data_IF_249788237104
#
_entry.id   IF_249788237104
#
_cell.length_a   1.000
_cell.length_b   1.000
_cell.length_c   1.000
_cell.angle_alpha   90.00
_cell.angle_beta   90.00
_cell.angle_gamma   90.00
#
_symmetry.space_group_name_H-M   'P 1'
#
loop_
_entity.id
_entity.type
_entity.pdbx_description
1 polymer ?
#
# COMPACT_ATOMS: atom_id res chain seq x y z
N UNK A 1 15.36 7.96 20.02
CA UNK A 1 16.09 7.19 19.09
C UNK A 1 14.93 5.97 18.51
N UNK A 2 14.37 5.24 19.52
CA UNK A 2 13.25 4.17 18.94
C UNK A 2 12.03 5.04 18.24
N UNK A 3 11.28 6.52 18.35
CA UNK A 3 10.29 6.85 17.98
C UNK A 3 10.78 6.98 16.46
N UNK A 4 12.19 7.75 16.58
CA UNK A 4 12.63 8.07 15.11
C UNK A 4 12.91 7.37 14.21
N UNK A 5 13.41 6.22 14.56
CA UNK A 5 13.37 4.56 13.75
C UNK A 5 11.83 3.95 13.67
N UNK A 6 10.57 4.28 14.28
CA UNK A 6 9.29 4.10 14.03
C UNK A 6 8.81 4.81 12.82
N UNK A 7 9.12 6.37 12.91
CA UNK A 7 8.97 7.21 11.83
C UNK A 7 9.45 7.27 10.78
N UNK A 8 11.09 6.77 10.82
CA UNK A 8 11.71 6.42 9.29
C UNK A 8 10.86 5.60 9.06
N UNK A 9 10.46 4.35 9.18
CA UNK A 9 9.22 3.14 8.99
C UNK A 9 8.66 3.40 8.48
N UNK A 10 7.60 4.55 9.01
CA UNK A 10 6.44 5.17 8.20
C UNK A 10 6.84 6.08 7.01
N UNK A 11 8.00 6.76 7.18
CA UNK A 11 8.37 7.33 5.77
C UNK A 11 8.59 6.40 4.82
N UNK A 12 9.25 5.55 5.09
CA UNK A 12 9.53 4.55 4.09
C UNK A 12 8.24 4.04 3.30
N UNK A 13 7.29 3.33 4.26
CA UNK A 13 6.00 3.04 3.80
C UNK A 13 5.36 3.83 3.04
N UNK A 14 5.85 5.13 2.86
CA UNK A 14 4.75 6.42 2.26
C UNK A 14 5.86 6.73 0.62
N UNK A 15 7.30 6.39 0.72
CA UNK A 15 8.28 6.36 -0.31
C UNK A 15 7.56 5.31 -1.35
N UNK A 16 7.64 3.84 -0.60
CA UNK A 16 6.98 2.19 -1.21
C UNK A 16 5.85 2.64 -2.07
N UNK A 17 4.92 3.98 -1.26
CA UNK A 17 3.53 3.60 -2.14
C UNK A 17 3.20 4.40 -3.44
N UNK A 18 4.14 5.80 -2.85
CA UNK A 18 4.27 6.72 -4.31
C UNK A 18 5.09 6.08 -5.30
N UNK A 19 6.37 5.12 -4.99
CA UNK A 19 6.77 4.67 -5.76
C UNK A 19 6.10 3.78 -7.06
N UNK A 20 5.31 2.85 -5.94
CA UNK A 20 4.60 1.65 -6.78
C UNK A 20 3.50 2.65 -7.40
N UNK A 21 3.09 3.22 -7.09
CA UNK A 21 1.54 4.40 -8.19
C UNK A 21 2.94 4.28 -8.96
N UNK A 22 3.58 5.16 -9.21
CA UNK A 22 4.29 6.00 -10.10
C UNK A 22 4.48 4.46 -11.40
N UNK A 23 5.26 3.49 -10.91
CA UNK A 23 5.62 2.19 -11.80
C UNK A 23 4.11 1.49 -12.57
N UNK A 24 3.17 1.37 -11.74
CA UNK A 24 1.99 0.92 -12.36
C UNK A 24 1.05 2.31 -13.09
N UNK A 25 1.49 3.82 -12.84
CA UNK A 25 1.56 4.36 -13.82
C UNK A 25 2.15 4.32 -15.17
N UNK A 26 3.14 4.47 -15.32
CA UNK A 26 4.37 3.83 -15.92
C UNK A 26 3.90 3.34 -16.97
N UNK A 27 4.19 1.73 -16.36
CA UNK A 27 3.64 1.06 -16.79
C UNK A 27 2.03 0.69 -18.07
N UNK A 28 1.01 0.90 -17.50
CA UNK A 28 -0.22 1.91 -17.92
C UNK A 28 0.08 2.42 -19.08
N UNK A 29 0.24 3.76 -18.93
CA UNK A 29 1.13 4.69 -19.96
C UNK A 29 2.00 4.10 -21.39
N UNK A 30 2.90 2.76 -20.85
CA UNK A 30 3.50 2.18 -21.80
C UNK A 30 2.31 1.48 -22.49
N UNK A 31 1.75 0.52 -21.96
CA UNK A 31 0.96 -0.34 -22.09
C UNK A 31 -0.43 0.31 -23.70
N UNK A 32 -1.22 1.72 -22.80
CA UNK A 32 -1.64 2.96 -23.50
C UNK A 32 -0.97 2.75 -25.18
N UNK A 33 0.45 3.71 -25.08
CA UNK A 33 0.53 3.63 -26.01
C UNK A 33 1.07 2.83 -27.07
N UNK A 34 0.76 1.79 -26.85
CA UNK A 34 1.21 0.33 -27.82
C UNK A 34 -0.02 -0.57 -27.96
N UNK A 35 -1.18 -0.11 -27.58
CA UNK A 35 -2.29 0.09 -27.63
C UNK A 35 -2.86 0.34 -29.20
N UNK A 36 -3.60 -0.87 -30.18
CA UNK A 36 -3.92 -0.64 -31.07
C UNK A 36 -2.39 -0.72 -32.42
N UNK A 37 -1.43 -1.22 -31.74
CA UNK A 37 -0.46 -1.34 -32.91
C UNK A 37 -0.20 -2.62 -32.97
N UNK A 38 -0.25 -3.03 -34.18
CA UNK A 38 -0.13 -4.23 -35.32
C UNK A 38 1.23 -5.29 -34.52
N UNK A 39 1.47 -4.65 -33.72
CA UNK A 39 2.36 -5.39 -32.88
C UNK A 39 1.82 -6.43 -31.41
N UNK A 40 0.67 -5.27 -30.92
CA UNK A 40 -0.14 -6.17 -29.76
C UNK A 40 -1.33 -7.19 -30.71
N UNK A 41 -0.64 -8.11 -30.96
CA UNK A 41 -1.30 -9.52 -30.97
C UNK A 41 -2.16 -9.46 -29.47
N UNK A 42 -3.12 -10.29 -29.74
CA UNK A 42 -4.46 -10.57 -28.23
C UNK A 42 -3.92 -11.21 -27.36
N UNK A 43 -2.55 -11.79 -27.93
CA UNK A 43 -2.11 -13.11 -26.68
C UNK A 43 -1.01 -12.00 -25.88
N UNK A 44 -0.15 -10.66 -26.51
CA UNK A 44 0.73 -9.91 -25.98
C UNK A 44 0.07 -9.21 -24.92
N UNK A 45 -1.24 -9.06 -25.03
CA UNK A 45 -1.63 -8.29 -23.92
C UNK A 45 -2.20 -8.71 -22.70
N UNK A 46 -1.86 -10.53 -22.40
CA UNK A 46 -1.75 -10.91 -21.11
C UNK A 46 -0.39 -9.94 -20.44
N UNK A 47 1.19 -9.89 -21.34
CA UNK A 47 2.06 -9.55 -20.85
C UNK A 47 2.14 -8.42 -20.39
N UNK A 48 1.70 -7.40 -20.40
CA UNK A 48 0.83 -6.03 -18.82
C UNK A 48 0.37 -6.19 -18.26
N UNK A 49 -0.78 -7.03 -18.34
CA UNK A 49 -2.12 -7.37 -17.47
C UNK A 49 -1.10 -8.24 -16.52
N UNK A 50 -0.07 -8.91 -16.36
CA UNK A 50 0.49 -9.90 -15.93
C UNK A 50 1.63 -9.12 -15.03
N UNK A 51 2.08 -8.58 -15.56
CA UNK A 51 3.03 -7.34 -15.01
C UNK A 51 2.57 -6.06 -14.12
N UNK A 52 1.49 -5.54 -14.29
CA UNK A 52 0.94 -5.03 -13.72
C UNK A 52 -0.08 -5.25 -12.53
N UNK A 53 -0.44 -6.80 -12.31
CA UNK A 53 -1.11 -7.53 -11.08
C UNK A 53 0.20 -8.19 -10.24
N UNK A 54 1.74 -8.70 -10.91
CA UNK A 54 2.84 -8.66 -10.27
C UNK A 54 3.06 -7.29 -9.34
N UNK A 55 3.08 -6.18 -9.97
CA UNK A 55 3.37 -4.87 -9.49
C UNK A 55 2.35 -4.36 -7.92
N UNK A 56 1.13 -4.99 -8.46
CA UNK A 56 0.15 -4.49 -7.27
C UNK A 56 0.70 -5.61 -6.06
N UNK A 57 1.11 -6.69 -6.37
CA UNK A 57 0.41 -8.01 -5.55
C UNK A 57 2.15 -7.49 -4.63
N UNK A 58 3.33 -7.69 -5.70
CA UNK A 58 4.46 -6.84 -4.26
C UNK A 58 4.41 -5.43 -3.98
N UNK A 59 3.38 -4.72 -4.16
CA UNK A 59 3.03 -3.59 -3.21
C UNK A 59 2.41 -3.67 -2.19
N UNK A 60 1.42 -4.81 -2.14
CA UNK A 60 0.58 -5.32 -1.33
C UNK A 60 1.46 -5.49 -0.07
N UNK A 61 2.39 -6.86 -0.71
CA UNK A 61 3.30 -7.70 0.25
C UNK A 61 4.23 -6.61 1.41
N UNK A 62 4.65 -5.82 0.35
CA UNK A 62 5.55 -4.62 1.15
C UNK A 62 5.25 -3.78 2.14
N UNK A 63 4.15 -3.05 1.78
CA UNK A 63 2.91 -2.77 2.65
C UNK A 63 2.50 -3.33 3.87
N UNK A 64 2.06 -4.65 3.79
CA UNK A 64 1.81 -5.21 4.74
C UNK A 64 3.46 -5.66 5.37
N UNK A 65 4.15 -5.81 4.82
CA UNK A 65 5.53 -5.83 6.00
C UNK A 65 6.19 -4.70 6.57
N UNK A 66 5.60 -3.51 6.17
CA UNK A 66 5.63 -2.27 6.74
C UNK A 66 4.91 -2.63 8.32
N UNK A 67 3.42 -2.55 7.74
CA UNK A 67 2.71 -2.78 8.93
C UNK A 67 2.97 -3.45 10.07
N UNK A 68 3.77 -4.64 9.83
CA UNK A 68 4.03 -5.91 10.83
C UNK A 68 4.74 -5.56 11.55
N UNK A 69 5.85 -5.20 10.43
CA UNK A 69 7.12 -4.48 11.95
C UNK A 69 6.41 -2.86 12.66
N UNK A 70 6.19 -2.54 11.41
CA UNK A 70 5.29 -1.10 12.91
C UNK A 70 4.80 -1.39 14.37
N UNK A 71 3.85 -2.35 13.58
CA UNK A 71 2.93 -2.80 14.88
C UNK A 71 3.93 -3.46 16.11
N UNK A 72 5.24 -4.39 16.03
CA UNK A 72 6.09 -4.51 16.74
C UNK A 72 6.76 -3.93 16.98
N UNK A 73 7.11 -2.68 16.52
CA UNK A 73 7.72 -1.34 17.11
C UNK A 73 7.31 -0.57 18.08
N UNK A 74 5.84 -0.51 17.78
CA UNK A 74 4.84 0.35 18.92
C UNK A 74 4.74 -0.83 20.32
N UNK A 75 4.80 -2.17 19.82
CA UNK A 75 4.57 -2.65 21.17
C UNK A 75 5.68 -2.67 21.79
N UNK A 76 6.78 -2.96 21.52
CA UNK A 76 8.17 -2.36 22.04
C UNK A 76 8.57 -1.25 22.63
N UNK A 77 8.13 -0.42 22.40
CA UNK A 77 8.24 1.11 22.91
C UNK A 77 6.78 1.12 24.03
N UNK A 78 5.98 0.31 23.82
CA UNK A 78 4.96 0.42 24.97
C UNK A 78 5.25 -0.27 26.39
N UNK A 79 6.24 -1.18 26.03
CA UNK A 79 6.67 -2.06 27.47
C UNK A 79 7.90 -1.15 28.15
N UNK A 80 8.79 -0.71 26.96
CA UNK A 80 9.48 0.44 27.60
C UNK A 80 9.05 1.50 28.67
N UNK A 81 7.99 2.21 27.52
CA UNK A 81 7.45 3.41 28.36
C UNK A 81 6.86 2.88 29.39
N UNK A 82 6.52 1.72 29.76
CA UNK A 82 5.48 1.19 30.74
C UNK A 82 6.54 1.53 32.54
N UNK A 83 7.91 1.52 32.15
CA UNK A 83 8.79 1.66 32.72
C UNK A 83 8.83 3.30 33.25
N UNK A 84 7.98 3.88 32.27
CA UNK A 84 8.37 5.61 33.00
C UNK A 84 7.77 6.26 33.58
N UNK A 85 7.36 7.14 34.51
CA UNK A 85 6.32 7.55 34.94
C UNK A 85 5.55 8.74 34.59
N UNK A 86 6.11 9.01 33.36
CA UNK A 86 5.38 10.14 32.64
C UNK A 86 4.33 9.29 31.17
N UNK A 87 5.18 8.40 30.29
CA UNK A 87 4.71 7.68 29.85
C UNK A 87 3.96 8.41 28.53
N UNK A 88 4.28 8.95 28.02
CA UNK A 88 4.12 10.35 26.95
C UNK A 88 2.89 9.32 25.68
N UNK A 89 3.58 8.54 25.61
CA UNK A 89 3.33 7.75 24.33
C UNK A 89 2.41 6.59 24.42
N UNK A 90 2.58 5.45 25.47
CA UNK A 90 1.88 4.48 25.57
C UNK A 90 0.42 4.70 26.42
N UNK A 91 0.75 5.37 27.56
CA UNK A 91 -0.82 6.33 28.12
C UNK A 91 -1.26 7.44 27.30
N UNK A 92 -0.46 8.88 27.41
CA UNK A 92 -1.09 9.79 27.18
C UNK A 92 -1.52 10.18 25.44
N UNK A 93 -0.53 9.78 24.14
CA UNK A 93 -0.92 8.99 22.53
C UNK A 93 -2.15 8.33 23.21
N UNK A 94 -1.97 7.09 23.78
CA UNK A 94 -3.23 6.29 23.23
C UNK A 94 -4.62 6.71 24.09
N UNK A 95 -4.51 7.48 25.32
CA UNK A 95 -5.18 8.07 25.75
C UNK A 95 -5.97 8.75 24.70
N UNK A 96 -5.43 9.92 24.32
CA UNK A 96 -5.99 11.15 22.99
C UNK A 96 -6.67 10.64 21.98
N UNK A 97 -5.94 9.25 21.78
CA UNK A 97 -6.59 8.33 20.38
C UNK A 97 -7.42 7.99 20.71
N UNK A 98 -8.45 8.30 21.93
CA UNK A 98 -9.44 7.19 22.45
C UNK A 98 -9.36 5.39 22.71
N UNK A 99 -8.28 5.29 22.85
CA UNK A 99 -7.80 3.59 23.41
C UNK A 99 -8.15 2.58 22.11
N UNK A 100 -8.13 3.40 20.69
CA UNK A 100 -8.99 2.13 19.91
C UNK A 100 -10.44 1.92 20.32
N UNK A 101 -11.37 2.77 21.01
CA UNK A 101 -12.59 2.92 20.98
C UNK A 101 -13.31 3.49 19.94
N UNK A 102 -12.77 4.27 19.53
CA UNK A 102 -13.27 5.54 18.88
C UNK A 102 -12.92 5.45 17.42
N UNK A 103 -13.66 5.03 16.58
CA UNK A 103 -12.76 4.97 15.63
C UNK A 103 -13.34 6.33 14.60
N UNK A 104 -14.02 7.37 15.49
CA UNK A 104 -14.57 8.68 14.87
C UNK A 104 -12.94 9.45 14.66
N UNK A 105 -12.02 8.87 16.33
CA UNK A 105 -11.11 9.82 16.67
C UNK A 105 -10.13 9.30 15.99
N UNK A 106 -9.60 7.93 15.31
CA UNK A 106 -8.62 7.50 14.69
C UNK A 106 -9.22 6.50 13.39
N UNK A 107 -8.80 7.08 12.25
CA UNK A 107 -9.34 6.14 11.28
C UNK A 107 -7.31 5.56 10.57
N UNK A 108 -7.48 3.93 11.32
CA UNK A 108 -5.87 3.92 10.45
C UNK A 108 -5.90 4.44 8.77
N UNK A 109 -4.87 4.99 8.17
CA UNK A 109 -4.64 5.40 7.06
C UNK A 109 -4.17 4.04 6.35
N UNK A 110 -3.39 2.97 7.33
CA UNK A 110 -2.60 1.68 6.63
C UNK A 110 -3.76 0.76 6.11
N UNK A 111 -4.87 0.89 6.59
CA UNK A 111 -6.03 0.09 6.09
C UNK A 111 -6.10 0.76 4.03
N UNK A 112 -6.65 1.53 4.62
CA UNK A 112 -6.59 2.36 2.66
C UNK A 112 -5.20 1.66 1.73
N UNK A 113 -4.12 2.39 2.79
CA UNK A 113 -2.99 2.05 1.78
C UNK A 113 -2.72 0.76 1.30
N UNK A 114 -3.56 -0.63 2.41
CA UNK A 114 -3.31 -1.96 1.57
C UNK A 114 -4.24 -2.17 0.34
N UNK A 115 -5.80 -1.35 1.06
CA UNK A 115 -6.67 -1.68 -0.05
C UNK A 115 -6.46 -1.28 -1.47
N UNK A 116 -5.69 0.04 -1.28
CA UNK A 116 -4.93 0.69 -2.71
C UNK A 116 -4.75 -0.24 -3.93
N UNK A 117 -4.02 -1.63 -3.27
CA UNK A 117 -3.24 -2.16 -4.68
C UNK A 117 -4.03 -3.22 -5.01
N UNK A 118 -5.42 -3.93 -3.95
CA UNK A 118 -6.12 -4.77 -4.50
C UNK A 118 -7.25 -3.91 -5.59
N UNK A 119 -7.53 -2.95 -4.97
CA UNK A 119 -8.33 -1.98 -5.96
C UNK A 119 -7.83 -1.96 -7.28
N UNK A 120 -6.31 -1.76 -7.59
CA UNK A 120 -5.91 -1.13 -9.07
C UNK A 120 -5.66 -2.74 -9.26
N UNK A 121 -5.36 -3.96 -8.61
CA UNK A 121 -5.51 -4.94 -9.75
C UNK A 121 -7.38 -5.60 -10.18
N UNK A 122 -8.32 -5.36 -9.38
CA UNK A 122 -10.05 -5.02 -10.09
C UNK A 122 -9.94 -4.48 -11.14
N UNK A 123 -9.64 -3.37 -10.83
CA UNK A 123 -9.76 -2.88 -12.06
C UNK A 123 -8.79 -3.11 -13.39
N UNK A 124 -7.75 -3.49 -12.90
CA UNK A 124 -7.12 -4.15 -14.45
C UNK A 124 -7.28 -4.98 -14.25
N UNK A 125 -7.93 -5.93 -14.63
CA UNK A 125 -8.83 -6.97 -14.43
C UNK A 125 -10.06 -6.80 -15.19
N UNK A 126 -10.83 -6.19 -14.82
CA UNK A 126 -12.41 -5.63 -15.67
C UNK A 126 -11.69 -4.85 -16.81
N UNK A 127 -10.68 -3.66 -16.53
CA UNK A 127 -10.37 -3.20 -18.07
C UNK A 127 -9.42 -3.72 -19.19
N UNK A 128 -9.11 -5.06 -19.03
CA UNK A 128 -8.65 -6.03 -19.49
C UNK A 128 -9.84 -6.95 -20.05
N UNK A 129 -10.60 -7.46 -19.08
CA UNK A 129 -12.04 -8.07 -19.68
C UNK A 129 -12.73 -7.35 -20.79
N UNK A 130 -12.42 -6.02 -20.54
CA UNK A 130 -13.35 -4.89 -21.54
C UNK A 130 -12.96 -4.85 -22.57
N UNK A 131 -11.77 -4.85 -22.78
CA UNK A 131 -10.51 -5.10 -24.22
C UNK A 131 -10.67 -6.08 -24.80
N UNK A 132 -10.75 -7.01 -24.38
CA UNK A 132 -11.21 -8.87 -24.51
C UNK A 132 -12.46 -9.10 -25.19
N UNK A 133 -13.54 -7.91 -24.77
CA UNK A 133 -15.16 -8.26 -25.65
C UNK A 133 -15.00 -7.55 -26.72
N UNK A 134 -14.18 -6.19 -26.31
CA UNK A 134 -14.01 -4.87 -27.76
C UNK A 134 -13.33 -5.31 -28.34
N UNK A 135 -12.56 -6.48 -29.24
CA UNK A 135 -11.21 -6.18 -30.18
C UNK A 135 -11.44 -5.41 -31.27
N UNK A 136 -10.57 -4.56 -31.21
CA UNK A 136 -10.79 -3.41 -32.20
C UNK A 136 -9.55 -4.20 -33.60
#
# INVERSE_FOLDING_TARGET
MYVEMADRVSARRALANGFFLSLNTATLTAAGALWGSKFLTSWLLFLPLRLLLAQTAAWFWIVRSYRQLNSAKYIVVGMLEEQLPASPYWRAEWQALGEGKDKALYWPLTHLEQWLPVILAVVYVLGFLVALVHPH
#
